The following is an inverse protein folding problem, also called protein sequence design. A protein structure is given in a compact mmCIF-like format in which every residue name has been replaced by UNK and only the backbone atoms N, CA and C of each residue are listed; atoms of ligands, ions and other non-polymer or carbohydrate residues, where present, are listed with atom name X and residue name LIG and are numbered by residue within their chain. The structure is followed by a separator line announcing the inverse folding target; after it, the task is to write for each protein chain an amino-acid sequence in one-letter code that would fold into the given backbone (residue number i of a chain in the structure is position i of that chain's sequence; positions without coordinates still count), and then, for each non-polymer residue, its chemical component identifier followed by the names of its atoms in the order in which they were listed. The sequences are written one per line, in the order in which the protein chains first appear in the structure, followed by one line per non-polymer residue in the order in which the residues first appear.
data_IF_873626066631
#
_entry.id   IF_873626066631
#
_cell.length_a   1.000
_cell.length_b   1.000
_cell.length_c   1.000
_cell.angle_alpha   90.00
_cell.angle_beta   90.00
_cell.angle_gamma   90.00
#
_symmetry.space_group_name_H-M   'P 1'
#
loop_
_entity.id
_entity.type
_entity.pdbx_description
1 polymer ?
#
# COMPACT_ATOMS: atom_id res chain seq x y z
N UNK A 1 -14.55 -13.66 66.45
CA UNK A 1 -13.86 -12.06 66.64
C UNK A 1 -12.58 -11.87 65.69
N UNK A 2 -12.64 -11.31 64.30
CA UNK A 2 -13.20 -10.40 63.85
C UNK A 2 -12.93 -9.68 63.43
N UNK A 3 -12.14 -9.51 62.19
CA UNK A 3 -12.00 -8.24 61.33
C UNK A 3 -11.18 -8.83 59.86
N UNK A 4 -12.21 -8.04 59.02
CA UNK A 4 -11.98 -8.49 57.67
C UNK A 4 -10.87 -7.31 57.29
N UNK A 5 -9.97 -7.40 56.22
CA UNK A 5 -8.89 -6.23 56.18
C UNK A 5 -9.46 -6.21 54.59
N UNK A 6 -10.40 -4.77 54.04
CA UNK A 6 -10.74 -4.28 52.98
C UNK A 6 -10.17 -4.58 51.76
N UNK A 7 -11.21 -4.29 50.98
CA UNK A 7 -11.48 -4.41 49.41
C UNK A 7 -9.83 -3.36 48.68
N UNK A 8 -9.20 -3.33 47.95
CA UNK A 8 -8.44 -2.31 47.63
C UNK A 8 -8.47 -2.59 45.83
N UNK A 9 -9.63 -1.38 46.02
CA UNK A 9 -9.79 -1.83 44.28
C UNK A 9 -8.63 -0.67 43.53
N UNK A 10 -8.13 -1.73 42.77
CA UNK A 10 -7.21 -1.19 41.63
C UNK A 10 -8.11 -0.95 40.37
N UNK A 11 -7.91 0.65 40.09
CA UNK A 11 -8.45 1.66 39.24
C UNK A 11 -7.62 0.94 37.83
N UNK A 12 -7.90 0.17 37.12
CA UNK A 12 -7.27 0.31 35.94
C UNK A 12 -7.24 1.16 35.03
N UNK A 13 -6.39 2.36 34.54
CA UNK A 13 -6.48 3.08 33.47
C UNK A 13 -6.46 2.56 32.48
N UNK A 14 -7.85 2.66 31.79
CA UNK A 14 -7.86 2.14 30.56
C UNK A 14 -7.27 3.12 29.33
N UNK A 15 -6.17 2.53 28.82
CA UNK A 15 -5.58 3.01 27.70
C UNK A 15 -6.66 2.75 26.89
N UNK A 16 -6.24 4.24 26.02
CA UNK A 16 -7.18 4.64 25.12
C UNK A 16 -6.74 3.87 23.42
N UNK A 17 -7.90 3.55 23.42
CA UNK A 17 -7.34 2.32 22.13
C UNK A 17 -7.31 3.75 21.36
N UNK A 18 -6.28 3.50 20.03
CA UNK A 18 -6.08 4.19 19.42
C UNK A 18 -7.67 4.20 18.02
N UNK A 19 -7.91 5.03 17.58
CA UNK A 19 -9.19 5.22 16.72
C UNK A 19 -8.52 4.00 15.55
N UNK A 20 -8.87 2.94 15.17
CA UNK A 20 -8.63 1.95 14.18
C UNK A 20 -9.54 2.75 12.97
N UNK A 21 -8.28 3.25 12.19
CA UNK A 21 -8.96 3.07 11.15
C UNK A 21 -9.97 1.77 10.37
N UNK A 22 -11.04 1.45 10.11
CA UNK A 22 -12.05 0.89 10.30
C UNK A 22 -11.41 0.34 8.22
N UNK A 23 -11.21 -0.63 8.16
CA UNK A 23 -10.60 -1.20 6.89
C UNK A 23 -12.76 -1.27 5.76
N UNK A 24 -12.80 -0.66 5.77
CA UNK A 24 -14.30 -0.29 4.75
C UNK A 24 -14.63 -1.61 3.76
N UNK A 25 -13.65 -2.22 3.17
CA UNK A 25 -13.81 -2.78 2.33
C UNK A 25 -13.63 -4.21 2.50
N UNK A 26 -13.70 -4.70 3.76
CA UNK A 26 -13.41 -6.00 4.16
C UNK A 26 -14.93 -6.95 4.10
N UNK A 27 -16.22 -6.59 3.99
CA UNK A 27 -16.98 -7.26 4.10
C UNK A 27 -18.26 -6.60 3.00
N UNK A 28 -18.59 -6.69 1.77
CA UNK A 28 -19.51 -6.87 0.40
C UNK A 28 -19.63 -8.01 1.15
N UNK A 29 -20.53 -8.33 1.65
CA UNK A 29 -21.95 -9.35 1.28
C UNK A 29 -22.72 -8.73 1.25
N UNK A 30 -23.04 -8.26 -0.53
CA UNK A 30 -24.08 -8.11 -0.49
C UNK A 30 -25.41 -8.86 -0.63
N UNK A 31 -26.38 -8.38 -0.02
CA UNK A 31 -27.49 -8.99 0.51
C UNK A 31 -27.78 -9.12 -1.23
N UNK A 32 -28.28 -9.79 -1.77
CA UNK A 32 -29.53 -10.07 -3.06
C UNK A 32 -30.15 -9.95 -2.65
N UNK A 33 -31.38 -9.12 -2.68
CA UNK A 33 -32.43 -8.88 -2.70
C UNK A 33 -33.25 -8.66 -3.84
N UNK A 34 -32.57 -9.70 -4.71
CA UNK A 34 -33.82 -9.54 -6.23
C UNK A 34 -34.45 -9.87 -6.21
N UNK A 35 -35.49 -8.65 -5.69
CA UNK A 35 -36.98 -8.49 -5.84
C UNK A 35 -37.09 -8.52 -7.73
N UNK A 36 -37.29 -10.14 -8.07
CA UNK A 36 -38.13 -10.29 -9.70
C UNK A 36 -39.12 -9.56 -9.38
N UNK A 37 -39.80 -8.08 -9.72
CA UNK A 37 -41.09 -8.09 -10.25
C UNK A 37 -41.21 -9.28 -10.81
N UNK A 38 -42.24 -10.01 -9.87
CA UNK A 38 -43.25 -11.16 -11.53
C UNK A 38 -44.29 -10.28 -11.86
N UNK A 39 -44.09 -10.20 -13.12
CA UNK A 39 -45.31 -9.36 -13.56
C UNK A 39 -46.18 -10.86 -13.83
N UNK A 40 -47.24 -11.20 -13.03
CA UNK A 40 -48.29 -11.63 -13.40
C UNK A 40 -49.57 -10.92 -14.20
N UNK A 41 -49.20 -11.32 -15.05
CA UNK A 41 -50.43 -11.03 -16.30
C UNK A 41 -51.52 -11.77 -15.97
N UNK A 42 -52.56 -10.98 -14.87
CA UNK A 42 -53.91 -11.41 -14.64
C UNK A 42 -54.63 -10.73 -15.74
N UNK A 43 -55.65 -11.76 -16.61
CA UNK A 43 -55.89 -11.41 -17.54
C UNK A 43 -57.37 -11.55 -16.82
N UNK A 44 -58.10 -10.47 -16.28
CA UNK A 44 -59.13 -10.29 -15.83
C UNK A 44 -60.74 -10.80 -16.45
N UNK A 45 -60.97 -11.61 -17.05
CA UNK A 45 -61.80 -11.33 -17.72
C UNK A 45 -63.16 -11.28 -17.20
N UNK A 46 -63.53 -9.69 -17.21
CA UNK A 46 -65.15 -9.46 -16.62
C UNK A 46 -66.43 -9.76 -17.19
N UNK A 47 -66.50 -10.88 -16.89
CA UNK A 47 -68.23 -11.36 -16.84
C UNK A 47 -69.25 -10.14 -16.94
N UNK A 48 -69.68 -9.78 -17.90
CA UNK A 48 -70.89 -8.42 -17.74
C UNK A 48 -72.45 -9.42 -17.04
N UNK A 49 -72.38 -8.94 -15.67
CA UNK A 49 -73.89 -9.52 -15.61
C UNK A 49 -74.54 -8.19 -14.53
N UNK A 50 -75.63 -8.12 -15.60
CA UNK A 50 -76.94 -7.65 -15.43
C UNK A 50 -76.94 -5.67 -16.38
N UNK A 51 -77.89 -5.47 -17.01
CA UNK A 51 -77.97 -4.27 -17.51
C UNK A 51 -78.71 -3.22 -16.21
N UNK A 52 -78.56 -1.95 -16.03
CA UNK A 52 -78.95 -1.25 -15.27
C UNK A 52 -78.22 0.19 -14.66
N UNK A 53 -77.37 -0.39 -13.89
CA UNK A 53 -76.17 0.61 -13.23
C UNK A 53 -74.77 0.62 -14.26
N UNK A 54 -75.21 -0.07 -16.05
CA UNK A 54 -73.69 0.08 -16.88
C UNK A 54 -73.48 0.95 -17.19
N UNK A 55 -74.41 2.27 -17.33
CA UNK A 55 -74.26 3.45 -17.99
C UNK A 55 -73.68 4.33 -16.94
N UNK A 56 -73.28 4.52 -15.55
CA UNK A 56 -72.49 5.06 -14.99
C UNK A 56 -71.15 4.65 -14.50
N UNK A 57 -71.14 3.01 -14.19
CA UNK A 57 -69.80 2.36 -14.36
C UNK A 57 -68.90 2.95 -15.51
N UNK A 58 -69.65 2.81 -17.13
CA UNK A 58 -68.98 2.95 -18.02
C UNK A 58 -68.13 4.20 -17.81
N UNK A 59 -68.94 5.21 -17.24
CA UNK A 59 -68.41 6.45 -17.75
C UNK A 59 -67.08 6.64 -16.74
N UNK A 60 -66.92 5.93 -15.73
CA UNK A 60 -65.90 5.52 -14.67
C UNK A 60 -64.38 4.56 -15.58
N UNK A 61 -64.50 3.54 -16.39
CA UNK A 61 -64.12 2.71 -16.34
C UNK A 61 -62.91 3.51 -17.62
N UNK A 62 -61.53 3.34 -16.84
CA UNK A 62 -60.46 3.71 -17.64
C UNK A 62 -59.40 2.98 -18.14
N UNK A 63 -58.59 3.54 -19.31
CA UNK A 63 -57.83 2.63 -19.66
C UNK A 63 -56.00 3.00 -19.73
N UNK A 64 -55.25 2.61 -19.08
CA UNK A 64 -54.13 3.40 -18.90
C UNK A 64 -52.77 2.96 -19.37
N UNK A 65 -52.25 2.84 -19.72
CA UNK A 65 -50.73 2.59 -19.89
C UNK A 65 -49.73 2.80 -18.69
N UNK A 66 -49.58 1.60 -18.45
CA UNK A 66 -47.85 1.90 -17.24
C UNK A 66 -46.87 1.65 -18.02
N UNK A 67 -45.75 2.05 -17.32
CA UNK A 67 -44.22 1.99 -17.93
C UNK A 67 -43.31 1.49 -16.63
N UNK A 68 -43.32 0.14 -16.64
CA UNK A 68 -42.69 0.10 -15.23
C UNK A 68 -40.95 -0.46 -15.91
N UNK A 69 -39.84 0.30 -15.54
CA UNK A 69 -38.06 0.20 -16.10
C UNK A 69 -38.29 -0.06 -17.75
N UNK A 70 -39.24 0.51 -18.27
CA UNK A 70 -39.56 0.48 -19.81
C UNK A 70 -40.11 -0.58 -20.33
N UNK A 71 -41.04 -1.06 -19.68
CA UNK A 71 -42.04 -2.56 -19.93
C UNK A 71 -43.23 -1.61 -20.11
N UNK A 72 -43.98 -1.58 -21.12
CA UNK A 72 -45.30 -0.93 -20.89
C UNK A 72 -46.20 -2.27 -20.83
N UNK A 73 -47.41 -1.70 -19.86
CA UNK A 73 -48.13 -2.84 -19.81
C UNK A 73 -49.59 -1.79 -20.13
N UNK A 74 -51.08 -2.13 -20.47
CA UNK A 74 -51.87 -1.78 -20.61
C UNK A 74 -53.08 -2.49 -19.75
N UNK A 75 -53.65 -1.19 -18.61
CA UNK A 75 -54.06 -1.67 -17.64
C UNK A 75 -55.94 -0.41 -17.66
N UNK A 76 -56.96 -1.64 -17.68
CA UNK A 76 -58.16 -1.16 -17.82
C UNK A 76 -59.19 -1.56 -16.30
N UNK A 77 -59.49 -0.70 -15.82
CA UNK A 77 -60.52 -0.92 -14.48
C UNK A 77 -61.54 0.43 -14.43
N UNK A 78 -61.98 0.43 -13.02
CA UNK A 78 -62.55 1.38 -12.49
C UNK A 78 -61.58 2.24 -11.53
N UNK A 79 -60.83 2.91 -11.95
CA UNK A 79 -60.06 3.62 -11.06
C UNK A 79 -60.07 5.34 -11.21
N UNK A 80 -59.75 5.66 -9.81
CA UNK A 80 -59.46 7.71 -10.23
C UNK A 80 -58.03 8.34 -10.53
N UNK A 81 -57.14 7.39 -9.38
CA UNK A 81 -56.04 7.50 -9.57
C UNK A 81 -54.62 6.91 -9.98
N UNK A 82 -53.55 7.53 -9.92
CA UNK A 82 -52.38 6.79 -10.27
C UNK A 82 -52.25 5.36 -9.66
N UNK A 83 -52.40 5.75 -8.25
CA UNK A 83 -52.15 4.66 -7.28
C UNK A 83 -53.39 3.56 -7.57
N UNK A 84 -53.87 3.89 -7.64
CA UNK A 84 -55.41 2.49 -8.01
C UNK A 84 -55.33 1.73 -9.17
N UNK A 85 -54.35 3.01 -10.13
CA UNK A 85 -54.33 2.25 -11.59
C UNK A 85 -52.90 1.27 -11.52
N UNK A 86 -52.14 1.63 -10.66
CA UNK A 86 -50.86 1.05 -10.54
C UNK A 86 -51.32 -0.27 -10.21
N UNK A 87 -52.26 -0.55 -8.52
CA UNK A 87 -52.70 -1.41 -7.99
C UNK A 87 -53.59 -2.58 -8.53
N UNK A 88 -54.60 -2.12 -9.77
CA UNK A 88 -54.79 -2.76 -10.45
C UNK A 88 -54.68 -3.31 -11.66
N UNK A 89 -53.02 -2.90 -11.62
CA UNK A 89 -52.25 -3.56 -12.58
C UNK A 89 -51.54 -4.70 -11.68
N UNK A 90 -51.33 -5.22 -10.49
CA UNK A 90 -50.61 -5.80 -10.08
C UNK A 90 -49.33 -5.00 -9.81
N UNK A 91 -48.80 -4.05 -10.12
CA UNK A 91 -47.72 -3.09 -9.62
C UNK A 91 -46.99 -3.55 -8.06
N UNK A 92 -46.51 -3.55 -7.74
CA UNK A 92 -46.06 -3.75 -6.46
C UNK A 92 -44.48 -2.10 -6.77
N UNK A 93 -44.69 -1.18 -5.90
CA UNK A 93 -43.97 -0.11 -5.56
C UNK A 93 -43.13 0.00 -4.22
N UNK A 94 -41.91 0.67 -4.21
CA UNK A 94 -41.13 0.45 -3.01
C UNK A 94 -41.23 2.24 -2.59
N UNK A 95 -41.41 2.34 -1.67
CA UNK A 95 -41.24 4.34 -1.19
C UNK A 95 -40.27 5.04 -1.84
N UNK A 96 -39.12 4.17 -2.13
CA UNK A 96 -38.29 4.86 -2.84
C UNK A 96 -37.92 5.27 -4.67
N UNK A 97 -39.08 4.50 -5.09
CA UNK A 97 -39.44 4.09 -6.44
C UNK A 97 -40.07 5.60 -7.16
N UNK A 98 -39.52 5.90 -8.08
CA UNK A 98 -39.93 7.26 -9.04
C UNK A 98 -41.43 6.90 -9.72
N UNK A 99 -42.48 7.27 -9.15
CA UNK A 99 -44.10 7.91 -10.14
C UNK A 99 -44.52 8.72 -10.68
N UNK A 100 -44.70 8.89 -12.23
CA UNK A 100 -44.78 9.78 -12.75
C UNK A 100 -46.02 9.35 -13.26
N UNK A 101 -47.47 10.47 -13.16
CA UNK A 101 -47.60 11.32 -12.38
C UNK A 101 -47.44 10.87 -10.97
N UNK A 102 -47.86 11.36 -9.89
CA UNK A 102 -47.75 11.13 -8.37
C UNK A 102 -48.60 10.20 -8.23
N UNK A 103 -48.66 9.71 -7.33
CA UNK A 103 -50.15 8.46 -7.08
C UNK A 103 -51.33 8.95 -6.69
N UNK A 104 -50.90 9.98 -5.87
CA UNK A 104 -52.55 10.60 -5.78
C UNK A 104 -52.76 11.48 -6.96
N UNK A 105 -52.25 11.55 -7.97
CA UNK A 105 -52.87 12.07 -9.03
C UNK A 105 -54.43 11.59 -10.15
N UNK A 106 -55.02 11.88 -10.57
CA UNK A 106 -55.94 12.08 -11.60
C UNK A 106 -55.70 11.39 -12.58
N UNK A 107 -56.23 10.00 -13.20
CA UNK A 107 -55.86 9.54 -14.43
C UNK A 107 -57.01 9.45 -15.54
N UNK A 108 -57.06 9.53 -16.74
CA UNK A 108 -57.59 9.84 -17.57
C UNK A 108 -57.62 8.56 -18.58
N UNK A 109 -58.52 8.03 -19.66
CA UNK A 109 -58.09 6.80 -20.65
C UNK A 109 -57.38 7.49 -21.57
N UNK A 110 -56.46 6.95 -21.53
CA UNK A 110 -55.15 7.41 -22.94
C UNK A 110 -53.89 7.81 -22.05
N UNK A 111 -54.28 8.48 -20.43
CA UNK A 111 -52.69 8.36 -20.00
C UNK A 111 -51.72 7.48 -19.70
N UNK A 112 -50.08 7.69 -19.66
CA UNK A 112 -48.93 7.07 -19.64
C UNK A 112 -48.99 7.35 -17.91
N UNK A 113 -48.55 5.60 -17.12
CA UNK A 113 -47.60 6.45 -15.94
C UNK A 113 -46.53 5.60 -16.18
N UNK A 114 -45.46 6.38 -15.47
CA UNK A 114 -44.28 5.54 -15.63
C UNK A 114 -43.68 5.55 -14.21
N UNK A 115 -43.54 4.51 -14.28
CA UNK A 115 -42.62 3.80 -12.91
C UNK A 115 -41.55 3.10 -12.97
N UNK A 116 -40.40 4.07 -12.48
CA UNK A 116 -39.34 3.35 -12.40
C UNK A 116 -38.83 2.97 -10.96
N UNK A 117 -37.88 1.58 -10.91
CA UNK A 117 -37.51 1.13 -9.23
C UNK A 117 -36.56 1.57 -9.11
N UNK A 118 -36.45 2.22 -7.55
CA UNK A 118 -35.50 2.27 -7.07
C UNK A 118 -34.83 1.06 -6.77
N UNK A 119 -33.10 1.18 -7.13
CA UNK A 119 -32.34 0.25 -6.50
C UNK A 119 -31.04 0.93 -5.72
N UNK A 120 -31.59 -0.17 -3.90
CA UNK A 120 -30.29 0.43 -3.05
C UNK A 120 -28.53 0.19 -3.25
N UNK A 121 -28.70 1.27 -3.20
CA UNK A 121 -26.58 1.56 -3.46
C UNK A 121 -25.45 1.81 -2.32
N UNK A 122 -24.49 0.86 -1.93
CA UNK A 122 -23.46 1.33 -1.37
C UNK A 122 -22.91 2.14 -1.64
N UNK A 123 -22.45 3.16 -1.30
CA UNK A 123 -21.40 4.69 -1.55
C UNK A 123 -21.14 5.09 -0.61
N UNK A 124 -19.40 5.77 -0.65
CA UNK A 124 -18.96 6.37 0.70
C UNK A 124 -18.85 7.88 0.05
N UNK A 125 -19.52 8.59 1.32
CA UNK A 125 -19.15 9.80 1.32
C UNK A 125 -18.44 10.66 2.53
N UNK A 126 -17.12 10.77 1.62
CA UNK A 126 -16.02 11.59 2.39
C UNK A 126 -15.25 10.28 2.80
N UNK A 127 -15.53 9.04 2.14
CA UNK A 127 -14.94 7.88 2.99
C UNK A 127 -15.18 6.82 3.71
N UNK A 128 -16.76 7.22 4.55
CA UNK A 128 -17.72 7.15 5.23
C UNK A 128 -18.52 6.38 4.70
N UNK A 129 -18.86 4.80 4.58
CA UNK A 129 -20.03 4.23 3.74
C UNK A 129 -21.99 4.81 3.83
N UNK A 130 -22.37 4.74 3.57
CA UNK A 130 -23.58 5.11 3.27
C UNK A 130 -24.42 4.22 2.22
N UNK A 131 -25.99 4.33 2.17
CA UNK A 131 -26.76 3.83 1.39
C UNK A 131 -27.81 5.26 0.48
N UNK A 132 -28.05 5.18 -0.70
CA UNK A 132 -28.40 5.73 -1.65
C UNK A 132 -29.46 5.13 -2.51
N UNK A 133 -30.60 5.32 -2.72
CA UNK A 133 -31.54 4.67 -3.43
C UNK A 133 -31.76 5.85 -4.73
N UNK A 134 -31.51 5.14 -5.86
CA UNK A 134 -31.58 5.63 -7.53
C UNK A 134 -31.89 5.08 -8.06
N UNK A 135 -33.19 5.86 -9.10
CA UNK A 135 -33.33 5.24 -10.63
C UNK A 135 -33.18 4.73 -11.71
N UNK A 136 -31.58 5.39 -11.50
CA UNK A 136 -30.28 5.42 -12.17
C UNK A 136 -29.76 3.86 -13.05
N UNK A 137 -29.61 3.80 -13.68
CA UNK A 137 -29.26 2.90 -14.85
C UNK A 137 -27.20 2.63 -14.88
N UNK A 138 -26.52 3.66 -14.51
CA UNK A 138 -25.56 4.17 -14.69
C UNK A 138 -24.50 4.97 -13.50
N UNK A 139 -23.67 4.44 -13.85
CA UNK A 139 -22.82 5.04 -12.22
C UNK A 139 -22.50 6.55 -12.12
N UNK A 140 -22.48 7.03 -13.17
CA UNK A 140 -22.84 8.84 -13.37
C UNK A 140 -24.24 8.60 -12.27
N UNK A 141 -25.37 8.47 -13.25
CA UNK A 141 -26.45 9.10 -12.02
C UNK A 141 -26.80 8.32 -11.11
N UNK A 142 -26.34 7.48 -10.79
CA UNK A 142 -26.07 6.83 -8.89
C UNK A 142 -25.37 7.93 -8.16
N UNK A 143 -24.04 8.20 -8.71
CA UNK A 143 -23.33 9.48 -8.05
C UNK A 143 -23.79 10.83 -8.00
N UNK A 144 -24.78 11.11 -9.48
CA UNK A 144 -25.45 12.47 -9.06
C UNK A 144 -26.94 12.19 -8.42
N UNK A 145 -27.55 11.20 -7.99
CA UNK A 145 -28.07 11.25 -7.38
C UNK A 145 -28.19 11.16 -5.32
N UNK A 146 -26.79 11.40 -4.93
CA UNK A 146 -26.51 11.30 -3.60
C UNK A 146 -26.41 12.73 -3.44
N UNK A 147 -27.04 13.40 -2.55
CA UNK A 147 -26.84 14.91 -2.21
C UNK A 147 -25.82 15.13 -1.31
N UNK A 148 -24.77 15.17 -2.06
CA UNK A 148 -23.41 15.52 -1.14
C UNK A 148 -22.82 16.47 -1.82
N UNK A 149 -22.24 17.75 -1.52
CA UNK A 149 -20.88 18.52 -1.64
C UNK A 149 -19.41 17.87 -1.89
N UNK A 150 -19.87 16.54 -1.31
CA UNK A 150 -18.29 16.11 -1.21
C UNK A 150 -17.84 15.09 -1.46
N UNK A 151 -16.90 14.35 -1.59
CA UNK A 151 -16.70 13.13 -2.45
C UNK A 151 -17.35 11.55 -2.34
N UNK A 152 -18.20 11.16 -3.16
CA UNK A 152 -18.75 10.52 -3.56
C UNK A 152 -18.15 9.53 -4.49
N UNK A 153 -18.22 8.16 -3.74
CA UNK A 153 -17.72 7.01 -4.37
C UNK A 153 -19.00 5.85 -4.31
N UNK A 154 -18.60 5.29 -5.60
CA UNK A 154 -19.31 3.59 -5.64
C UNK A 154 -18.28 2.78 -5.98
N UNK A 155 -18.12 1.59 -5.20
CA UNK A 155 -17.20 0.49 -5.58
C UNK A 155 -17.61 -0.46 -6.84
N UNK A 156 -16.45 -0.35 -7.59
CA UNK A 156 -16.81 -0.97 -8.72
C UNK A 156 -16.42 -2.60 -8.65
N UNK A 157 -17.67 -3.45 -9.31
CA UNK A 157 -17.53 -4.45 -8.95
C UNK A 157 -16.88 -5.52 -10.21
N UNK A 158 -15.68 -6.15 -9.34
CA UNK A 158 -14.52 -6.90 -9.81
C UNK A 158 -15.11 -8.60 -10.04
N UNK A 159 -16.36 -8.64 -10.01
CA UNK A 159 -16.82 -10.30 -9.79
C UNK A 159 -17.47 -10.57 -11.16
N UNK A 160 -16.63 -11.54 -12.17
CA UNK A 160 -17.22 -11.74 -13.38
C UNK A 160 -18.58 -12.05 -13.27
N UNK A 161 -19.01 -12.73 -12.22
CA UNK A 161 -20.73 -13.29 -12.25
C UNK A 161 -21.41 -12.20 -11.96
N UNK A 162 -21.45 -11.35 -12.22
CA UNK A 162 -22.09 -9.65 -11.41
C UNK A 162 -22.22 -8.62 -13.09
N UNK A 163 -23.04 -8.30 -13.96
CA UNK A 163 -23.32 -7.46 -15.03
C UNK A 163 -22.35 -6.13 -14.52
N UNK A 164 -21.67 -5.87 -14.90
CA UNK A 164 -21.13 -4.91 -14.56
C UNK A 164 -21.86 -3.21 -14.84
N UNK A 165 -22.10 -2.38 -13.65
CA UNK A 165 -23.25 -1.26 -14.10
C UNK A 165 -22.22 -0.24 -15.08
N UNK A 166 -23.05 0.12 -16.39
CA UNK A 166 -22.15 1.18 -17.34
C UNK A 166 -22.34 2.65 -16.75
N UNK A 167 -21.21 3.06 -17.16
CA UNK A 167 -20.55 4.02 -16.30
C UNK A 167 -21.31 5.57 -16.85
N UNK A 168 -21.95 5.45 -17.96
CA UNK A 168 -23.00 6.45 -18.42
C UNK A 168 -22.53 7.66 -18.40
N UNK A 169 -20.82 8.18 -18.81
CA UNK A 169 -20.50 9.18 -18.85
C UNK A 169 -19.91 8.97 -20.45
N UNK A 170 -19.19 9.97 -21.32
CA UNK A 170 -18.42 9.70 -22.54
C UNK A 170 -17.47 10.01 -22.35
N UNK A 171 -16.52 11.00 -21.02
CA UNK A 171 -15.45 10.68 -20.50
C UNK A 171 -15.15 10.13 -19.10
N UNK A 172 -14.24 9.11 -19.10
CA UNK A 172 -13.56 8.83 -17.61
C UNK A 172 -12.13 9.12 -17.53
N UNK A 173 -12.07 9.66 -16.08
CA UNK A 173 -10.50 9.89 -15.95
C UNK A 173 -9.93 8.68 -15.30
N UNK A 174 -9.39 7.95 -15.46
CA UNK A 174 -8.61 6.98 -14.83
C UNK A 174 -7.41 7.10 -14.18
N UNK A 175 -7.65 7.21 -12.86
CA UNK A 175 -6.32 7.64 -11.97
C UNK A 175 -5.76 6.33 -11.15
N UNK A 176 -4.70 5.87 -11.81
CA UNK A 176 -4.21 4.51 -11.33
C UNK A 176 -2.39 4.95 -11.29
N UNK A 177 -1.47 4.47 -10.31
CA UNK A 177 0.12 4.82 -9.63
C UNK A 177 0.57 5.80 -10.21
N UNK A 178 -0.37 6.79 -9.43
CA UNK A 178 -0.01 8.76 -9.66
C UNK A 178 -0.45 9.20 -10.95
N UNK A 179 -0.79 8.52 -11.95
CA UNK A 179 -1.41 9.20 -13.17
C UNK A 179 -2.33 9.06 -13.29
N UNK A 180 -3.14 9.92 -13.83
CA UNK A 180 -4.71 9.82 -14.84
C UNK A 180 -4.31 9.96 -16.58
N UNK A 181 -5.22 9.17 -16.55
CA UNK A 181 -5.35 9.09 -18.33
C UNK A 181 -7.49 9.03 -18.69
N UNK A 182 -7.48 10.43 -19.38
CA UNK A 182 -8.50 10.36 -19.99
C UNK A 182 -9.20 9.40 -21.05
N UNK A 183 -10.17 8.80 -20.94
CA UNK A 183 -10.91 7.35 -21.40
C UNK A 183 -11.71 7.72 -22.12
N UNK A 184 -12.09 8.21 -23.18
CA UNK A 184 -13.39 7.77 -23.92
C UNK A 184 -14.29 6.53 -24.10
N UNK A 185 -15.13 6.92 -23.07
CA UNK A 185 -16.45 5.90 -22.94
C UNK A 185 -17.94 6.05 -23.62
N UNK A 186 -18.49 4.35 -24.07
CA UNK A 186 -19.59 4.14 -24.59
C UNK A 186 -20.78 4.56 -23.65
N UNK A 187 -21.75 4.27 -23.85
CA UNK A 187 -22.95 4.22 -22.56
C UNK A 187 -22.64 2.60 -22.39
N UNK A 188 -22.20 1.52 -22.38
CA UNK A 188 -22.46 0.53 -22.31
C UNK A 188 -20.85 0.02 -21.75
N UNK A 189 -20.35 1.03 -21.67
CA UNK A 189 -18.78 0.64 -20.63
C UNK A 189 -18.95 0.68 -19.11
N UNK A 190 -18.44 -0.89 -18.74
CA UNK A 190 -18.21 -0.78 -17.26
C UNK A 190 -17.09 -0.43 -17.07
N UNK A 191 -16.01 -0.78 -15.54
CA UNK A 191 -14.99 -0.62 -14.94
C UNK A 191 -14.05 -1.28 -15.80
N UNK A 192 -14.01 -2.26 -16.23
CA UNK A 192 -13.46 -3.56 -16.76
C UNK A 192 -12.68 -2.91 -18.25
N UNK A 193 -14.24 -2.61 -19.09
CA UNK A 193 -13.86 -2.07 -19.90
C UNK A 193 -12.75 -0.56 -20.44
N UNK A 194 -13.61 -0.03 -19.00
CA UNK A 194 -12.53 1.88 -19.02
C UNK A 194 -11.16 1.12 -18.68
N UNK A 195 -10.55 0.45 -17.44
CA UNK A 195 -9.07 -0.19 -17.30
C UNK A 195 -8.63 -0.85 -18.46
N UNK A 196 -9.52 -1.80 -18.94
CA UNK A 196 -8.82 -1.93 -20.44
C UNK A 196 -8.32 -1.06 -21.09
N UNK A 197 -9.29 -0.12 -21.74
CA UNK A 197 -8.63 1.40 -22.72
C UNK A 197 -7.85 1.81 -22.11
N UNK A 198 -7.58 2.39 -20.84
CA UNK A 198 -6.76 2.90 -19.71
C UNK A 198 -5.28 2.00 -20.16
N UNK A 199 -5.29 0.99 -20.62
CA UNK A 199 -3.85 0.02 -20.29
C UNK A 199 -3.96 -0.59 -18.98
N UNK A 200 -4.84 0.02 -18.16
CA UNK A 200 -4.61 -0.17 -16.43
C UNK A 200 -5.06 -2.23 -15.99
N UNK A 201 -3.95 -2.67 -15.72
CA UNK A 201 -4.07 -3.92 -14.96
C UNK A 201 -4.72 -3.80 -13.31
N UNK A 202 -5.52 -4.10 -13.21
CA UNK A 202 -6.16 -4.12 -11.69
C UNK A 202 -6.01 -5.64 -10.71
N UNK A 203 -5.15 -5.83 -10.13
CA UNK A 203 -4.47 -6.75 -9.13
C UNK A 203 -5.88 -7.15 -8.73
N UNK A 204 -5.97 -8.86 -8.18
CA UNK A 204 -6.87 -9.27 -7.00
C UNK A 204 -7.50 -8.61 -5.95
N UNK A 205 -6.18 -8.20 -5.45
CA UNK A 205 -6.36 -7.23 -3.97
C UNK A 205 -6.59 -5.80 -4.02
N UNK A 206 -6.25 -5.13 -5.64
CA UNK A 206 -6.62 -3.88 -5.79
C UNK A 206 -8.07 -3.32 -5.76
N UNK A 207 -7.94 -2.25 -4.86
CA UNK A 207 -9.58 -1.80 -4.93
C UNK A 207 -10.13 -0.33 -6.21
N UNK A 208 -10.37 -0.86 -6.66
CA UNK A 208 -11.17 -0.07 -7.58
C UNK A 208 -12.81 0.18 -7.36
N UNK A 209 -12.57 2.29 -7.43
CA UNK A 209 -14.05 2.74 -7.22
C UNK A 209 -14.19 3.92 -8.41
N UNK A 210 -15.36 4.32 -8.63
CA UNK A 210 -15.68 5.33 -9.05
C UNK A 210 -16.06 6.37 -8.19
N UNK A 211 -15.28 7.57 -8.61
CA UNK A 211 -15.49 9.14 -8.07
C UNK A 211 -16.50 10.00 -8.76
N UNK A 212 -17.44 10.77 -8.11
CA UNK A 212 -17.33 11.85 -8.51
C UNK A 212 -16.88 13.38 -8.09
N UNK A 213 -16.47 13.71 -10.03
CA UNK A 213 -15.24 14.81 -9.51
C UNK A 213 -15.79 15.86 -9.80
N UNK A 214 -14.71 17.12 -9.45
CA UNK A 214 -15.78 18.07 -10.54
C UNK A 214 -15.45 18.46 -11.76
N UNK A 215 -14.90 17.55 -12.82
CA UNK A 215 -14.87 17.08 -14.12
C UNK A 215 -15.38 16.09 -14.73
N UNK A 216 -16.62 15.58 -13.89
CA UNK A 216 -16.60 14.37 -13.79
C UNK A 216 -16.61 12.89 -12.97
N UNK A 217 -16.95 12.39 -14.10
CA UNK A 217 -16.36 10.61 -13.29
C UNK A 217 -14.98 10.13 -13.42
N UNK A 218 -14.52 9.94 -12.25
CA UNK A 218 -13.21 9.15 -11.92
C UNK A 218 -13.17 8.11 -11.78
N UNK A 219 -12.34 6.91 -11.86
CA UNK A 219 -12.09 5.51 -11.97
C UNK A 219 -11.00 5.58 -11.64
N UNK A 220 -10.89 5.08 -9.88
CA UNK A 220 -9.38 5.24 -9.64
C UNK A 220 -9.34 3.80 -8.52
N UNK A 221 -8.02 3.33 -9.16
CA UNK A 221 -7.14 1.91 -8.42
C UNK A 221 -6.20 2.48 -7.68
N UNK A 222 -6.57 1.78 -6.43
CA UNK A 222 -5.72 1.70 -5.24
C UNK A 222 -4.78 0.52 -5.50
N UNK A 223 -3.66 0.49 -5.63
CA UNK A 223 -2.59 -0.42 -5.40
C UNK A 223 -2.53 -0.99 -4.09
N UNK A 224 -3.21 -2.56 -3.85
CA UNK A 224 -2.97 -2.93 -2.43
C UNK A 224 -1.84 -4.31 -2.31
N UNK A 225 -1.30 -3.87 -1.28
CA UNK A 225 -0.05 -5.37 -1.29
C UNK A 225 -0.15 -5.64 0.18
N UNK A 226 -0.32 -7.11 0.33
CA UNK A 226 -0.15 -7.75 1.75
C UNK A 226 0.88 -9.26 1.87
N UNK A 227 1.12 -8.49 2.78
CA UNK A 227 2.39 -10.03 3.10
C UNK A 227 3.27 -9.98 3.82
N UNK A 228 4.09 -10.77 4.39
CA UNK A 228 5.11 -10.80 5.66
C UNK A 228 6.56 -10.16 4.79
N UNK A 229 6.75 -9.29 5.80
CA UNK A 229 7.86 -8.54 5.17
C UNK A 229 9.28 -9.07 6.81
N UNK A 230 10.33 -9.73 6.35
CA UNK A 230 11.46 -9.00 7.06
C UNK A 230 12.06 -8.72 7.09
N UNK A 231 12.64 -7.66 7.98
CA UNK A 231 13.82 -6.82 8.26
C UNK A 231 14.85 -7.70 9.43
N UNK A 232 15.81 -7.15 8.43
CA UNK A 232 17.07 -7.46 9.68
C UNK A 232 17.93 -6.64 10.26
N UNK A 233 18.43 -6.02 11.99
CA UNK A 233 19.22 -5.28 12.38
C UNK A 233 20.21 -5.93 12.76
N UNK A 234 21.63 -4.83 12.09
CA UNK A 234 23.03 -5.66 12.90
C UNK A 234 22.77 -4.84 14.23
N UNK A 235 23.28 -5.59 14.84
CA UNK A 235 23.66 -5.10 16.42
C UNK A 235 25.06 -4.92 16.34
N UNK A 236 25.84 -4.05 17.13
CA UNK A 236 27.24 -3.60 16.90
C UNK A 236 27.74 -5.08 18.40
N UNK A 237 29.15 -5.44 17.78
CA UNK A 237 29.51 -5.52 19.59
C UNK A 237 30.83 -4.75 19.81
N UNK A 238 30.66 -5.02 21.69
CA UNK A 238 31.44 -3.87 22.25
C UNK A 238 32.57 -4.32 22.24
N UNK A 239 33.26 -4.06 22.61
CA UNK A 239 35.22 -4.25 22.55
C UNK A 239 35.54 -3.83 23.91
N UNK A 240 36.09 -5.01 25.07
CA UNK A 240 37.11 -4.87 26.11
C UNK A 240 38.08 -4.97 25.95
N UNK A 241 38.75 -4.18 27.00
CA UNK A 241 40.09 -4.44 26.71
C UNK A 241 40.52 -4.75 28.69
N UNK A 242 41.39 -5.82 28.82
CA UNK A 242 41.93 -6.44 29.35
C UNK A 242 43.26 -6.23 30.23
N UNK A 243 44.20 -5.62 31.18
CA UNK A 243 45.38 -6.00 31.09
C UNK A 243 45.82 -7.78 31.47
N UNK A 244 47.08 -7.95 30.87
CA UNK A 244 47.95 -9.09 30.85
C UNK A 244 49.13 -8.24 31.35
N UNK A 245 49.35 -9.13 32.31
CA UNK A 245 50.89 -9.17 32.67
C UNK A 245 51.70 -9.96 32.42
N UNK A 246 51.71 -11.31 31.55
CA UNK A 246 52.38 -11.80 30.42
C UNK A 246 52.73 -11.07 28.99
N UNK A 247 52.20 -10.31 28.59
CA UNK A 247 52.16 -9.26 27.60
C UNK A 247 53.19 -8.37 27.95
N UNK A 248 53.93 -7.89 27.04
CA UNK A 248 54.95 -7.17 27.12
C UNK A 248 54.90 -5.77 26.94
N UNK A 249 54.77 -4.59 28.23
CA UNK A 249 54.44 -3.55 28.34
C UNK A 249 54.11 -2.75 26.71
N UNK A 250 52.66 -1.96 26.37
CA UNK A 250 52.45 -1.82 24.86
C UNK A 250 52.17 -1.99 23.51
N UNK A 251 52.31 -3.45 24.52
CA UNK A 251 51.68 -4.44 23.50
C UNK A 251 50.45 -4.72 23.32
N UNK A 252 49.61 -5.07 22.56
CA UNK A 252 47.72 -5.71 22.55
C UNK A 252 47.56 -6.69 21.89
N UNK A 253 46.93 -7.86 22.11
CA UNK A 253 46.51 -8.86 21.65
C UNK A 253 45.27 -9.15 21.29
N UNK A 254 44.50 -9.39 20.27
CA UNK A 254 42.86 -9.99 20.25
C UNK A 254 43.15 -11.09 21.15
N UNK A 255 42.37 -11.31 21.80
CA UNK A 255 42.14 -12.55 22.69
C UNK A 255 41.20 -13.15 22.54
N UNK A 256 39.95 -12.76 21.88
CA UNK A 256 38.89 -12.61 21.46
C UNK A 256 37.70 -11.96 20.34
N UNK A 257 37.87 -12.43 18.94
CA UNK A 257 37.32 -11.54 18.14
C UNK A 257 35.97 -11.45 18.62
N UNK A 258 35.34 -10.15 18.09
CA UNK A 258 34.22 -9.50 18.23
C UNK A 258 33.48 -9.94 17.30
N UNK A 259 31.84 -10.60 17.28
CA UNK A 259 31.19 -11.00 15.72
C UNK A 259 29.69 -10.12 16.58
N UNK A 260 29.17 -9.35 15.44
CA UNK A 260 28.37 -8.64 15.24
C UNK A 260 26.81 -9.72 15.80
N UNK A 261 25.67 -8.75 16.31
CA UNK A 261 24.73 -9.76 16.80
C UNK A 261 24.03 -8.96 15.48
N UNK A 262 22.65 -9.62 15.53
CA UNK A 262 21.64 -9.31 14.32
C UNK A 262 20.05 -9.60 15.40
N UNK A 263 19.46 -8.30 15.11
CA UNK A 263 17.51 -8.49 15.63
C UNK A 263 17.05 -8.85 14.25
N UNK A 264 16.04 -9.67 13.94
CA UNK A 264 15.22 -10.42 12.90
C UNK A 264 13.94 -10.14 13.22
N UNK A 265 13.05 -8.86 11.99
CA UNK A 265 11.83 -8.74 13.10
C UNK A 265 10.83 -9.34 11.66
N UNK A 266 9.99 -10.23 11.44
CA UNK A 266 8.63 -10.61 10.70
C UNK A 266 7.72 -10.15 11.03
N UNK A 267 6.92 -9.34 10.22
CA UNK A 267 5.73 -8.50 10.08
C UNK A 267 4.87 -8.92 9.36
N UNK A 268 3.51 -9.12 9.70
CA UNK A 268 2.58 -8.87 8.34
C UNK A 268 2.32 -7.80 7.95
N UNK A 269 2.54 -6.79 6.76
CA UNK A 269 2.32 -5.55 6.45
C UNK A 269 0.89 -5.67 5.14
N UNK A 270 0.24 -4.91 5.18
CA UNK A 270 -1.01 -4.01 4.46
C UNK A 270 -0.68 -2.72 3.61
N UNK A 271 -0.73 -2.29 2.92
CA UNK A 271 0.04 -1.22 2.35
C UNK A 271 -1.28 -0.82 1.01
N UNK A 272 -1.37 0.70 0.73
CA UNK A 272 -2.69 1.25 -0.41
C UNK A 272 -1.84 2.14 -0.76
N UNK A 273 -1.48 2.08 -1.92
CA UNK A 273 -0.44 2.88 -2.79
C UNK A 273 0.81 3.09 -2.19
N UNK A 274 1.52 1.87 -1.96
CA UNK A 274 2.69 1.87 -1.10
C UNK A 274 2.77 2.57 0.14
N UNK A 275 1.72 2.88 0.72
CA UNK A 275 1.61 3.32 2.21
C UNK A 275 1.25 2.41 3.16
N UNK A 276 2.21 2.09 4.19
CA UNK A 276 1.96 0.95 5.08
C UNK A 276 0.52 1.44 6.25
N UNK A 277 -0.31 0.96 5.99
CA UNK A 277 -1.58 0.96 6.25
C UNK A 277 -1.33 -0.09 7.75
N UNK A 278 -1.37 -1.56 7.69
CA UNK A 278 -1.58 -2.13 8.84
C UNK A 278 0.48 -2.71 8.95
N UNK A 279 0.92 -2.88 10.03
CA UNK A 279 1.99 -3.34 9.92
C UNK A 279 1.75 -3.95 11.45
N UNK A 280 2.12 -5.49 11.90
CA UNK A 280 1.60 -6.09 12.91
C UNK A 280 2.85 -6.97 12.98
N UNK A 281 3.71 -6.98 13.86
CA UNK A 281 5.12 -8.33 14.29
C UNK A 281 4.54 -9.35 14.85
N UNK A 282 4.78 -10.09 14.01
CA UNK A 282 4.72 -11.40 13.88
C UNK A 282 5.88 -12.20 15.10
N UNK A 283 6.84 -11.75 14.95
CA UNK A 283 8.23 -12.43 15.49
C UNK A 283 9.13 -11.65 15.15
N UNK A 284 10.03 -11.71 16.42
CA UNK A 284 11.09 -11.18 17.05
C UNK A 284 12.36 -11.82 17.08
N UNK A 285 13.44 -12.34 16.93
CA UNK A 285 14.77 -13.00 16.77
C UNK A 285 15.70 -12.28 17.13
N UNK A 286 16.39 -12.46 18.23
CA UNK A 286 17.45 -11.57 18.25
C UNK A 286 18.56 -12.80 18.63
N UNK A 287 19.57 -12.70 17.81
CA UNK A 287 21.29 -13.03 18.40
C UNK A 287 22.33 -11.97 18.69
N UNK A 288 22.18 -12.40 20.13
CA UNK A 288 23.30 -11.23 21.02
C UNK A 288 24.70 -11.61 20.20
N UNK A 289 25.41 -10.10 20.22
CA UNK A 289 27.07 -9.75 19.68
C UNK A 289 27.67 -10.53 20.59
N UNK A 290 28.88 -11.18 20.05
CA UNK A 290 29.68 -11.44 21.08
C UNK A 290 30.81 -10.40 21.20
N UNK A 291 31.48 -9.73 22.77
CA UNK A 291 31.84 -9.09 22.64
C UNK A 291 33.61 -9.14 21.95
N UNK A 292 34.56 -8.79 21.68
CA UNK A 292 35.83 -8.26 21.20
C UNK A 292 36.44 -7.97 22.21
N UNK A 293 37.31 -8.81 22.90
CA UNK A 293 38.69 -8.77 24.04
C UNK A 293 39.77 -8.44 23.11
N UNK A 294 40.45 -7.66 23.96
CA UNK A 294 41.81 -6.95 23.80
C UNK A 294 42.46 -6.86 25.05
N UNK A 295 43.96 -8.32 25.07
CA UNK A 295 44.89 -7.52 26.47
C UNK A 295 45.56 -6.76 25.84
N UNK A 296 45.98 -6.26 26.92
CA UNK A 296 46.97 -4.45 26.70
C UNK A 296 48.42 -4.89 27.61
N UNK A 297 49.35 -5.50 27.66
CA UNK A 297 50.51 -6.07 28.11
C UNK A 297 50.86 -4.94 28.75
N UNK A 298 51.19 -5.35 30.08
CA UNK A 298 51.61 -4.63 31.62
C UNK A 298 52.82 -5.36 31.80
N UNK A 299 53.59 -6.42 31.20
CA UNK A 299 54.57 -6.49 31.47
C UNK A 299 56.07 -5.89 31.31
N UNK A 300 56.47 -5.33 32.43
CA UNK A 300 57.59 -4.07 32.34
C UNK A 300 58.81 -4.82 31.85
N UNK A 301 59.33 -4.76 30.99
CA UNK A 301 60.42 -5.12 30.29
C UNK A 301 61.86 -5.25 31.70
N UNK A 302 62.57 -6.14 31.72
CA UNK A 302 63.37 -6.42 32.38
C UNK A 302 64.18 -5.46 32.15
N UNK A 303 64.99 -4.45 33.04
CA UNK A 303 66.01 -3.12 32.79
C UNK A 303 67.24 -3.72 32.71
N UNK A 304 67.54 -3.92 31.22
CA UNK A 304 68.84 -4.51 31.01
C UNK A 304 69.51 -4.18 31.61
N UNK A 305 70.59 -5.16 32.98
CA UNK A 305 72.04 -4.63 33.54
C UNK A 305 72.90 -3.67 32.29
N UNK A 306 73.64 -3.01 33.16
CA UNK A 306 74.52 -1.63 32.03
C UNK A 306 75.88 -2.79 31.70
N UNK A 307 75.65 -2.75 30.27
CA UNK A 307 76.99 -2.94 29.65
C UNK A 307 77.80 -2.12 29.23
N UNK A 308 79.19 -2.54 29.42
CA UNK A 308 80.41 -1.75 28.84
C UNK A 308 80.64 -1.08 27.61
N UNK A 309 80.74 0.06 28.14
CA UNK A 309 80.90 1.08 27.16
C UNK A 309 82.24 0.74 26.08
N UNK A 310 82.27 0.95 24.85
CA UNK A 310 83.04 1.05 23.78
C UNK A 310 82.29 1.05 22.58
N UNK A 311 82.41 2.21 21.96
CA UNK A 311 82.91 2.82 21.08
C UNK A 311 83.06 2.56 19.84
N UNK A 312 82.44 3.71 18.96
CA UNK A 312 83.09 3.94 17.71
C UNK A 312 82.38 3.96 16.14
N UNK A 313 81.85 4.70 15.76
CA UNK A 313 82.23 5.50 14.15
C UNK A 313 81.24 4.46 13.10
N UNK A 314 80.50 5.44 12.58
CA UNK A 314 80.62 5.32 10.71
C UNK A 314 79.69 5.34 10.32
N UNK A 315 78.96 6.51 9.66
CA UNK A 315 78.80 6.90 8.47
C UNK A 315 78.20 6.19 7.34
N UNK A 316 76.93 6.66 6.84
CA UNK A 316 76.43 6.25 5.37
C UNK A 316 75.13 5.53 4.59
N UNK A 317 73.85 6.18 4.71
CA UNK A 317 73.07 6.05 3.76
C UNK A 317 74.09 5.99 2.52
N UNK A 318 73.28 5.29 0.89
CA UNK A 318 72.09 6.12 0.50
C UNK A 318 70.62 4.50 -0.05
N UNK A 319 69.82 5.41 -0.13
CA UNK A 319 69.39 4.63 -1.18
C UNK A 319 69.19 3.71 -1.83
N UNK A 320 68.45 2.76 -2.24
CA UNK A 320 67.71 2.64 -3.80
C UNK A 320 66.41 2.20 -3.41
N UNK A 321 65.51 2.55 -4.86
CA UNK A 321 64.39 2.13 -4.72
C UNK A 321 64.27 0.28 -5.34
N UNK A 322 63.27 -0.38 -4.65
CA UNK A 322 62.70 -1.55 -4.62
C UNK A 322 61.07 -1.78 -4.61
N UNK A 323 60.76 -1.46 -5.87
CA UNK A 323 58.97 -1.21 -5.17
C UNK A 323 58.80 -3.05 -4.83
N UNK A 324 59.00 -3.51 -3.73
CA UNK A 324 58.37 -4.91 -3.68
C UNK A 324 57.01 -4.86 -3.41
N UNK A 325 55.86 -5.88 -4.50
CA UNK A 325 54.89 -5.76 -4.30
C UNK A 325 54.30 -6.16 -2.81
N UNK A 326 53.59 -5.17 -2.10
CA UNK A 326 53.08 -5.88 -0.56
C UNK A 326 52.22 -6.77 -0.28
N UNK A 327 53.19 -8.16 0.16
CA UNK A 327 52.94 -9.07 0.82
C UNK A 327 52.68 -8.91 2.47
N UNK A 328 51.33 -7.51 2.53
CA UNK A 328 51.35 -6.88 3.57
C UNK A 328 49.62 -7.48 3.67
N UNK A 329 49.43 -7.63 5.29
CA UNK A 329 47.93 -7.55 5.76
C UNK A 329 46.87 -7.19 4.68
N UNK A 330 45.71 -8.15 4.69
CA UNK A 330 44.77 -7.29 3.53
C UNK A 330 44.31 -5.73 4.12
N UNK A 331 44.56 -5.79 5.18
CA UNK A 331 44.55 -4.16 6.07
C UNK A 331 45.07 -3.12 5.19
N UNK A 332 46.43 -3.24 4.60
CA UNK A 332 47.18 -2.49 4.29
C UNK A 332 47.20 -2.09 3.19
N UNK A 333 46.81 -3.24 2.11
CA UNK A 333 46.37 -2.96 0.89
C UNK A 333 45.27 -2.22 0.40
N UNK A 334 43.95 -2.66 1.84
CA UNK A 334 43.12 -1.48 1.10
C UNK A 334 43.29 0.24 1.71
N UNK A 335 44.19 0.42 2.92
CA UNK A 335 44.48 1.26 3.05
C UNK A 335 45.11 2.26 2.10
N UNK A 336 46.17 1.33 1.15
CA UNK A 336 46.92 2.34 0.10
C UNK A 336 45.87 2.03 -0.99
N UNK A 337 44.90 1.48 -1.41
CA UNK A 337 43.78 1.83 -2.22
C UNK A 337 43.21 2.99 -2.04
N UNK A 338 42.40 3.29 -0.64
CA UNK A 338 41.70 4.54 -0.11
C UNK A 338 42.73 5.27 -0.51
N UNK A 339 43.82 5.37 0.08
CA UNK A 339 44.71 6.31 -0.10
C UNK A 339 45.28 7.51 -1.24
N UNK A 340 45.14 6.06 -2.32
CA UNK A 340 45.05 6.96 -3.59
C UNK A 340 44.38 7.24 -4.14
N UNK A 341 42.69 6.43 -4.19
CA UNK A 341 41.39 6.78 -4.37
C UNK A 341 41.10 8.22 -3.97
N UNK A 342 41.16 8.45 -2.70
CA UNK A 342 40.68 9.80 -2.17
C UNK A 342 41.07 10.07 -1.39
N UNK A 343 42.86 9.93 -1.10
CA UNK A 343 43.16 10.51 0.26
C UNK A 343 43.00 9.45 1.42
N UNK A 344 42.15 9.16 1.51
CA UNK A 344 41.53 8.03 2.69
C UNK A 344 40.49 8.57 3.29
N UNK A 345 40.01 9.53 2.85
CA UNK A 345 38.71 10.25 3.11
C UNK A 345 37.48 9.70 2.69
N UNK A 346 37.17 9.43 4.08
CA UNK A 346 35.48 8.58 3.94
C UNK A 346 34.35 9.65 3.44
N UNK A 347 34.32 10.66 3.70
CA UNK A 347 33.37 11.81 3.19
C UNK A 347 33.70 12.74 2.09
N UNK A 348 34.44 12.00 0.89
CA UNK A 348 34.92 12.35 -0.18
C UNK A 348 33.68 12.24 -1.45
N UNK A 349 33.02 13.57 -1.71
CA UNK A 349 32.21 13.68 -2.53
C UNK A 349 32.53 15.02 -3.74
N UNK A 350 32.96 14.94 -5.40
CA UNK A 350 33.53 15.89 -5.48
C UNK A 350 32.61 16.46 -6.62
N UNK A 351 31.22 15.81 -6.53
CA UNK A 351 30.33 15.85 -7.86
C UNK A 351 31.04 14.95 -8.83
N UNK A 352 32.22 14.55 -8.80
CA UNK A 352 31.91 13.64 -10.02
C UNK A 352 31.51 12.00 -10.60
N UNK A 353 30.71 12.06 -9.76
CA UNK A 353 29.90 10.76 -9.93
C UNK A 353 30.29 9.72 -9.33
N UNK A 354 31.61 9.71 -8.42
CA UNK A 354 32.10 8.85 -7.61
C UNK A 354 32.31 9.50 -5.93
N UNK A 355 31.93 8.20 -5.30
CA UNK A 355 31.95 8.69 -3.98
C UNK A 355 32.19 7.78 -2.68
N UNK A 356 32.98 8.55 -1.54
CA UNK A 356 34.10 7.84 -0.47
C UNK A 356 35.38 7.53 -0.77
N UNK A 357 35.91 6.74 0.25
CA UNK A 357 37.63 6.49 0.53
C UNK A 357 38.10 5.76 -1.05
N UNK A 358 36.73 4.52 -1.28
CA UNK A 358 37.17 3.96 -2.48
C UNK A 358 36.57 3.99 -3.73
N UNK A 359 35.78 5.82 -4.12
CA UNK A 359 35.60 6.17 -4.85
C UNK A 359 34.63 5.22 -5.88
N UNK A 360 33.35 4.63 -5.15
CA UNK A 360 32.36 3.96 -5.45
C UNK A 360 31.58 4.90 -6.95
N UNK A 361 30.86 4.32 -7.76
CA UNK A 361 29.82 5.08 -8.36
C UNK A 361 28.95 4.20 -7.83
N UNK A 362 27.25 5.12 -7.70
CA UNK A 362 26.10 4.76 -7.32
C UNK A 362 25.68 3.32 -7.49
N UNK A 363 25.45 3.24 -8.77
CA UNK A 363 25.04 1.68 -8.81
C UNK A 363 25.87 0.89 -8.23
N UNK A 364 27.34 0.52 -8.63
CA UNK A 364 28.02 -0.44 -7.72
C UNK A 364 28.05 -0.23 -6.36
N UNK A 365 27.84 0.60 -5.63
CA UNK A 365 27.87 1.03 -4.68
C UNK A 365 26.30 -0.04 -3.86
N UNK A 366 25.19 0.25 -4.68
CA UNK A 366 23.91 -0.92 -4.16
C UNK A 366 24.33 -2.03 -4.55
N UNK A 367 25.00 -2.37 -5.54
CA UNK A 367 25.20 -3.88 -6.26
C UNK A 367 25.69 -4.67 -5.15
N UNK A 368 26.35 -3.82 -3.88
CA UNK A 368 27.22 -4.84 -2.88
C UNK A 368 26.34 -4.57 -1.77
N UNK A 369 25.12 -3.75 -1.88
CA UNK A 369 24.15 -3.89 -0.55
C UNK A 369 24.22 -2.46 0.13
N UNK A 370 25.08 -1.28 -0.62
CA UNK A 370 25.30 -0.37 0.68
C UNK A 370 23.58 0.44 0.04
N UNK A 371 23.44 1.44 1.12
CA UNK A 371 22.39 2.41 1.32
C UNK A 371 22.78 3.60 1.05
N UNK A 372 21.95 4.53 0.95
CA UNK A 372 22.17 6.32 0.70
C UNK A 372 23.39 6.20 -0.27
N UNK A 373 24.33 7.66 0.35
CA UNK A 373 25.48 7.78 -0.49
C UNK A 373 26.91 7.09 0.04
N UNK A 374 27.83 6.61 -0.93
CA UNK A 374 28.58 6.07 -0.10
C UNK A 374 29.82 6.96 0.43
N UNK A 375 29.47 8.45 0.44
CA UNK A 375 30.49 9.15 1.62
C UNK A 375 29.54 9.48 2.96
N UNK A 376 28.40 9.32 2.98
CA UNK A 376 27.25 9.19 4.00
C UNK A 376 27.79 8.07 5.04
N UNK A 377 28.13 6.84 4.43
CA UNK A 377 28.63 5.27 5.50
C UNK A 377 29.86 5.60 6.03
N UNK A 378 30.03 4.96 6.66
CA UNK A 378 31.30 4.71 7.85
C UNK A 378 32.74 4.36 6.93
N UNK A 379 33.90 4.76 7.32
CA UNK A 379 34.88 4.10 6.46
C UNK A 379 35.07 2.39 6.71
N UNK A 380 34.39 1.89 7.64
CA UNK A 380 34.32 0.64 8.15
C UNK A 380 33.16 -0.08 6.94
N UNK A 381 31.82 0.30 6.82
CA UNK A 381 31.04 0.18 5.72
C UNK A 381 32.18 0.24 4.33
N UNK A 382 32.66 1.07 3.80
CA UNK A 382 32.89 1.38 2.68
C UNK A 382 34.30 0.37 2.31
N UNK A 383 34.60 0.14 3.63
CA UNK A 383 36.25 -0.84 2.91
C UNK A 383 35.36 -2.20 3.12
N UNK A 384 34.26 -2.94 3.76
CA UNK A 384 33.48 -4.07 3.83
C UNK A 384 32.54 -4.17 2.52
N UNK A 385 32.29 -3.00 1.64
CA UNK A 385 31.49 -3.29 0.84
C UNK A 385 32.58 -3.33 -0.51
N UNK A 386 33.48 -2.79 -0.69
CA UNK A 386 35.21 -3.02 -1.28
C UNK A 386 35.51 -4.62 -1.07
N UNK A 387 35.69 -4.27 -0.24
CA UNK A 387 36.10 -6.08 -0.11
C UNK A 387 34.78 -6.94 -0.91
N UNK A 388 33.81 -6.67 -0.47
CA UNK A 388 32.40 -7.37 -1.36
C UNK A 388 32.65 -7.31 -2.92
N UNK A 389 33.12 -5.97 -3.27
CA UNK A 389 33.15 -5.84 -4.75
C UNK A 389 34.46 -6.62 -4.93
N UNK A 390 35.62 -6.51 -5.01
CA UNK A 390 36.61 -7.75 -5.10
C UNK A 390 36.49 -8.66 -4.92
N UNK A 391 35.84 -9.04 -4.03
CA UNK A 391 35.66 -10.86 -4.04
C UNK A 391 34.98 -11.33 -5.20
N UNK A 392 33.64 -10.27 -5.66
CA UNK A 392 32.83 -10.40 -7.13
C UNK A 392 33.40 -10.07 -8.27
N UNK A 393 34.41 -9.43 -8.71
CA UNK A 393 34.86 -8.59 -9.19
C UNK A 393 36.26 -8.30 -10.01
N UNK A 394 36.91 -8.96 -8.72
CA UNK A 394 38.16 -9.03 -8.66
C UNK A 394 38.97 -7.46 -8.33
N UNK A 395 40.13 -6.64 -8.73
CA UNK A 395 41.24 -5.79 -8.43
C UNK A 395 40.79 -4.67 -9.77
N UNK A 396 40.31 -4.94 -10.39
CA UNK A 396 39.99 -4.25 -11.52
C UNK A 396 39.16 -3.32 -11.58
N UNK A 397 38.11 -3.25 -10.15
CA UNK A 397 37.54 -2.43 -10.22
C UNK A 397 38.02 -0.67 -9.96
N UNK A 398 39.33 -0.86 -8.91
CA UNK A 398 39.94 0.23 -8.85
C UNK A 398 40.88 1.05 -9.86
N UNK A 399 41.00 2.24 -10.35
CA UNK A 399 42.17 2.41 -11.06
C UNK A 399 43.29 2.14 -10.33
N UNK A 400 43.60 2.82 -8.92
CA UNK A 400 44.54 2.30 -8.03
C UNK A 400 45.31 1.43 -8.30
N UNK A 401 44.06 0.09 -7.93
CA UNK A 401 44.72 -1.26 -8.05
C UNK A 401 45.65 -1.38 -8.96
N UNK A 402 46.00 -1.14 -10.30
CA UNK A 402 46.57 -0.95 -11.45
C UNK A 402 48.35 -0.08 -10.83
N UNK A 403 48.23 0.65 -10.56
CA UNK A 403 49.26 1.20 -9.71
C UNK A 403 49.78 1.06 -9.04
N UNK A 404 49.50 0.04 -7.92
CA UNK A 404 49.72 -0.69 -6.81
C UNK A 404 50.02 -2.04 -6.86
N UNK A 405 49.77 -2.49 -8.38
CA UNK A 405 50.35 -3.95 -8.56
C UNK A 405 49.64 -4.76 -8.34
N UNK A 406 48.10 -5.04 -8.22
CA UNK A 406 47.24 -5.88 -7.84
C UNK A 406 46.69 -6.21 -8.93
N UNK A 407 46.82 -5.80 -10.37
CA UNK A 407 45.73 -6.52 -11.28
C UNK A 407 46.92 -6.84 -12.35
#
# INVERSE_FOLDING_TARGET
MGDKPGDGAHRQLAAGRPAGTYNVWSHVRTLKHTRRTVITAASAAALAIGGGAAGLAYASHRTVTIEVDGAAQRVSGFFSTVGDAISAGGITTGDHDLIAPAPESSVSSGDTVVVRTATEYRVSVDGAPTTAWSTASSVSGVLDAVPSAGSVAIAADRSQSRAEMPVGADTVHVAADGTTTDVTATAADGASAILEKAGVNAGPLDRVAFHRGADGVTLRVQRVTRGNVTSSTSIDYATEERDDDTLDKGTTKTVQEGAAGSETTVAYQESVDGVVTVNAVLSTTRTEPTTRIVANGTKEAAQPAPAPSSGSSGSSAPSDSGASAPSGDDASIWAAIAQCESGGNPTTNTGNGYYGMYQFSLPTWRSVGGAGLPSEASAEEQTMRARMLQQRAGWGQWGCAYKLGLV
#
